data_IF_842525512765
#
_entry.id   IF_842525512765
#
_cell.length_a   1.000
_cell.length_b   1.000
_cell.length_c   1.000
_cell.angle_alpha   90.00
_cell.angle_beta   90.00
_cell.angle_gamma   90.00
#
_symmetry.space_group_name_H-M   'P 1'
#
loop_
_entity.id
_entity.type
_entity.pdbx_description
1 polymer ?
#
# COMPACT_ATOMS: atom_id res chain seq x y z
N UNK A 1 24.45 -3.63 18.46
CA UNK A 1 23.06 -2.93 17.97
C UNK A 1 21.65 -2.89 18.48
N UNK A 2 21.19 -2.19 18.88
CA UNK A 2 19.43 -2.54 19.11
C UNK A 2 18.58 -1.75 17.93
N UNK A 3 17.99 -2.30 17.38
CA UNK A 3 16.84 -2.25 16.62
C UNK A 3 15.36 -1.59 17.64
N UNK A 4 14.74 -0.71 16.99
CA UNK A 4 13.41 -0.25 17.31
C UNK A 4 12.17 -0.39 16.62
N UNK A 5 11.94 -1.98 16.40
CA UNK A 5 10.59 -2.15 15.47
C UNK A 5 9.76 -1.76 15.96
N UNK A 6 8.98 -1.51 15.47
CA UNK A 6 7.19 -1.19 14.97
C UNK A 6 7.26 0.75 15.19
N UNK A 7 8.13 1.66 16.03
CA UNK A 7 7.62 2.70 16.26
C UNK A 7 7.40 3.74 14.75
N UNK A 8 7.82 3.13 13.57
CA UNK A 8 7.49 3.67 12.35
C UNK A 8 6.27 3.45 11.30
N UNK A 9 5.96 2.29 12.20
CA UNK A 9 5.16 1.63 11.16
C UNK A 9 3.20 2.29 10.89
N UNK A 10 3.37 3.02 12.02
CA UNK A 10 1.85 4.08 11.76
C UNK A 10 2.34 5.30 10.89
N UNK A 11 3.50 6.01 11.22
CA UNK A 11 3.58 7.60 10.32
C UNK A 11 3.88 7.00 9.15
N UNK A 12 4.43 5.65 8.71
CA UNK A 12 4.94 5.33 7.29
C UNK A 12 3.14 4.62 7.09
N UNK A 13 2.69 4.15 7.14
CA UNK A 13 1.35 3.80 6.77
C UNK A 13 0.44 4.95 6.35
N UNK A 14 0.63 6.17 7.60
CA UNK A 14 -0.24 7.51 7.03
C UNK A 14 0.53 8.01 5.63
N UNK A 15 1.62 7.98 5.46
CA UNK A 15 2.19 8.19 4.31
C UNK A 15 1.60 7.51 2.88
N UNK A 16 2.25 6.30 2.98
CA UNK A 16 1.62 5.67 1.92
C UNK A 16 -0.34 5.87 1.87
N UNK A 17 -1.12 6.00 2.86
CA UNK A 17 -2.51 6.38 2.67
C UNK A 17 -2.69 7.51 2.15
N UNK A 18 -1.78 8.57 2.50
CA UNK A 18 -1.86 9.91 2.00
C UNK A 18 -1.25 9.92 0.15
N UNK A 19 -0.76 8.87 -0.12
CA UNK A 19 -0.26 8.62 -1.81
C UNK A 19 -1.11 7.98 -2.43
N UNK A 20 -2.21 6.97 -1.82
CA UNK A 20 -3.23 6.19 -2.04
C UNK A 20 -4.39 7.12 -2.52
N UNK A 21 -4.14 8.35 -1.81
CA UNK A 21 -5.36 8.90 -1.92
C UNK A 21 -5.49 10.53 -2.87
N UNK A 22 -4.09 10.79 -2.85
CA UNK A 22 -3.64 11.81 -3.96
C UNK A 22 -3.86 11.16 -5.33
N UNK A 23 -3.27 9.82 -5.39
CA UNK A 23 -3.46 9.22 -7.01
C UNK A 23 -5.06 9.34 -7.30
N UNK A 24 -5.80 8.83 -6.39
CA UNK A 24 -7.09 8.40 -6.60
C UNK A 24 -7.99 9.98 -6.75
N UNK A 25 -7.90 10.61 -6.26
CA UNK A 25 -8.67 11.70 -6.01
C UNK A 25 -8.01 12.95 -7.24
N UNK A 26 -6.45 12.74 -7.71
CA UNK A 26 -5.98 13.64 -8.65
C UNK A 26 -5.74 14.95 -8.38
N UNK A 27 -4.91 14.76 -6.92
CA UNK A 27 -4.69 15.81 -6.60
C UNK A 27 -3.55 16.57 -6.72
N UNK A 28 -2.57 16.20 -8.06
CA UNK A 28 -1.48 16.54 -8.33
C UNK A 28 -2.39 17.67 -9.85
N UNK A 29 -3.20 17.03 -10.58
CA UNK A 29 -3.94 17.57 -11.65
C UNK A 29 -4.96 19.03 -11.33
N UNK A 30 -5.38 18.73 -9.85
CA UNK A 30 -6.38 19.55 -9.26
C UNK A 30 -5.27 20.87 -8.64
N UNK A 31 -3.88 20.47 -8.46
CA UNK A 31 -3.02 21.33 -8.12
C UNK A 31 -2.59 22.29 -9.24
N UNK A 32 -2.02 21.54 -10.52
CA UNK A 32 -1.94 22.12 -11.92
C UNK A 32 -3.47 23.08 -12.59
N UNK A 33 -4.36 22.60 -12.33
CA UNK A 33 -5.89 23.32 -12.51
C UNK A 33 -5.56 24.64 -11.72
N UNK A 34 -5.13 24.53 -10.31
CA UNK A 34 -5.19 25.47 -9.76
C UNK A 34 -4.24 26.91 -9.72
N UNK A 35 -3.23 26.16 -10.21
CA UNK A 35 -1.71 26.96 -10.83
C UNK A 35 -2.68 27.68 -11.90
N UNK A 36 -3.05 27.40 -12.58
CA UNK A 36 -3.39 28.06 -14.10
C UNK A 36 -4.92 28.31 -14.46
N UNK A 37 -5.47 28.47 -13.04
CA UNK A 37 -6.56 29.26 -12.91
C UNK A 37 -7.98 28.65 -13.15
N UNK A 38 -7.96 26.77 -13.95
CA UNK A 38 -8.74 26.61 -14.46
C UNK A 38 -9.64 25.92 -13.81
N UNK A 39 -10.85 25.72 -14.14
CA UNK A 39 -11.86 24.55 -13.28
C UNK A 39 -12.70 23.49 -14.18
N UNK A 40 -12.24 22.52 -13.71
CA UNK A 40 -12.43 21.23 -15.42
C UNK A 40 -12.95 20.11 -14.01
N UNK A 41 -14.11 19.53 -14.44
CA UNK A 41 -14.23 17.99 -13.84
C UNK A 41 -12.87 17.21 -13.85
N UNK A 42 -12.50 16.94 -13.01
CA UNK A 42 -11.66 15.55 -13.38
C UNK A 42 -12.05 14.14 -12.64
N UNK A 43 -12.24 12.98 -13.55
CA UNK A 43 -12.71 11.74 -13.30
C UNK A 43 -11.87 10.75 -12.29
N UNK A 44 -12.33 11.21 -10.55
CA UNK A 44 -11.68 10.80 -9.75
C UNK A 44 -12.00 9.20 -9.54
N UNK A 45 -11.36 8.37 -9.03
CA UNK A 45 -11.50 7.12 -8.84
C UNK A 45 -11.89 7.17 -7.37
N UNK A 46 -12.68 5.91 -6.71
CA UNK A 46 -12.99 5.62 -5.32
C UNK A 46 -11.85 4.50 -4.83
N UNK A 47 -11.14 5.00 -3.84
CA UNK A 47 -10.30 3.80 -3.10
C UNK A 47 -11.22 2.32 -3.36
N UNK A 48 -12.32 2.38 -2.61
CA UNK A 48 -13.19 1.09 -2.16
C UNK A 48 -13.29 0.19 -3.55
N UNK A 49 -12.89 -0.48 -2.84
CA UNK A 49 -13.10 -1.94 -3.73
C UNK A 49 -11.69 -2.04 -4.37
N UNK A 50 -10.26 -1.26 -4.22
CA UNK A 50 -9.17 -1.50 -5.11
C UNK A 50 -7.95 -2.78 -3.96
N UNK A 51 -7.65 -3.01 -5.03
CA UNK A 51 -6.70 -3.96 -3.73
C UNK A 51 -5.49 -3.59 -3.67
N UNK A 52 -5.02 -2.97 -2.58
CA UNK A 52 -3.20 -2.82 -2.44
C UNK A 52 -3.05 -3.99 -1.74
N UNK A 53 -1.98 -4.72 -2.50
CA UNK A 53 -0.92 -5.07 -2.25
C UNK A 53 0.83 -4.76 -1.83
N UNK A 54 0.78 -5.76 -0.31
CA UNK A 54 1.91 -5.84 0.53
C UNK A 54 3.04 -6.04 0.59
N UNK A 55 4.07 -6.31 -0.32
CA UNK A 55 5.48 -6.80 -0.60
C UNK A 55 6.12 -6.96 0.91
N UNK A 56 5.81 -7.54 1.95
CA UNK A 56 6.81 -7.45 3.42
C UNK A 56 5.73 -7.24 4.38
N UNK A 57 4.85 -8.50 4.72
CA UNK A 57 4.18 -7.92 5.25
C UNK A 57 4.78 -8.46 7.15
N UNK A 58 5.22 -7.14 7.69
CA UNK A 58 5.65 -6.90 8.99
C UNK A 58 4.82 -5.87 9.32
N UNK A 59 5.35 -5.47 10.61
CA UNK A 59 4.77 -4.34 11.47
C UNK A 59 4.44 -3.04 10.73
N UNK A 60 4.93 -2.73 9.69
CA UNK A 60 4.34 -1.70 8.80
C UNK A 60 3.65 -1.84 7.65
N UNK A 61 4.03 -3.17 7.00
CA UNK A 61 3.04 -3.61 6.02
C UNK A 61 1.60 -3.80 6.75
N UNK A 62 1.57 -4.49 8.05
CA UNK A 62 0.17 -4.84 8.64
C UNK A 62 -1.02 -3.74 8.99
N UNK A 63 0.10 -2.54 9.38
CA UNK A 63 -0.27 -1.07 9.66
C UNK A 63 -1.37 -0.33 8.16
N UNK A 64 -0.63 -1.12 7.46
CA UNK A 64 -1.10 0.29 5.84
C UNK A 64 -2.27 -0.81 5.67
N UNK A 65 -2.20 -2.44 5.70
CA UNK A 65 -2.81 -3.00 5.45
C UNK A 65 -4.44 -2.29 6.09
N UNK A 66 -4.29 -2.51 7.37
CA UNK A 66 -5.28 -2.05 8.09
C UNK A 66 -5.85 -0.73 8.39
N UNK A 67 -5.07 -0.13 7.84
CA UNK A 67 -5.41 1.62 7.05
C UNK A 67 -6.37 1.76 6.07
N UNK A 68 -5.44 0.70 5.24
CA UNK A 68 -6.51 0.32 3.68
C UNK A 68 -7.69 -0.20 3.98
N UNK A 69 -7.60 -1.53 4.45
CA UNK A 69 -8.95 -2.02 5.00
C UNK A 69 -10.26 -0.83 5.32
N UNK A 70 -9.87 -0.29 6.63
CA UNK A 70 -10.52 1.13 6.84
C UNK A 70 -11.38 2.30 5.73
N UNK A 71 -10.48 2.16 4.84
CA UNK A 71 -11.21 2.98 3.44
C UNK A 71 -11.65 1.92 2.07
N UNK A 72 -12.08 0.85 2.75
CA UNK A 72 -12.97 -0.38 2.14
C UNK A 72 -11.96 -0.85 0.98
N UNK A 73 -10.63 -0.33 1.11
CA UNK A 73 -10.43 -1.45 -0.05
C UNK A 73 -9.59 -2.95 0.51
N UNK A 74 -9.21 -3.44 0.02
CA UNK A 74 -8.96 -4.99 -0.70
C UNK A 74 -7.63 -5.46 0.02
N UNK A 75 -7.06 -6.17 0.85
CA UNK A 75 -5.51 -6.10 1.17
C UNK A 75 -4.82 -7.50 1.18
N UNK A 76 -4.09 -7.45 0.33
CA UNK A 76 -3.50 -8.85 0.28
C UNK A 76 -1.73 -8.57 0.47
N UNK A 77 -1.36 -9.74 0.70
CA UNK A 77 0.09 -9.25 1.51
C UNK A 77 1.45 -10.42 0.91
N UNK A 78 2.40 -10.17 0.71
CA UNK A 78 3.44 -11.52 0.56
C UNK A 78 4.14 -11.56 1.36
N UNK A 79 5.07 -12.73 1.94
CA UNK A 79 6.29 -12.83 2.86
C UNK A 79 6.72 -14.18 2.03
N UNK A 80 8.14 -14.29 2.51
CA UNK A 80 8.88 -14.77 2.63
C UNK A 80 8.73 -16.72 3.39
N UNK A 81 7.92 -16.53 4.07
CA UNK A 81 7.53 -17.81 5.06
C UNK A 81 6.32 -17.80 5.63
N UNK A 82 5.75 -18.71 4.88
CA UNK A 82 4.18 -18.83 5.42
C UNK A 82 3.94 -18.27 7.15
N UNK A 83 2.69 -17.96 7.01
CA UNK A 83 2.27 -17.97 8.56
C UNK A 83 1.38 -16.94 8.36
N UNK A 84 0.56 -16.11 9.72
CA UNK A 84 -1.03 -15.16 9.52
C UNK A 84 -0.50 -13.98 9.83
N UNK A 85 -1.10 -12.88 10.07
CA UNK A 85 -0.84 -11.78 9.95
C UNK A 85 -2.12 -10.97 9.71
N UNK A 86 -2.81 -10.41 10.70
CA UNK A 86 -4.39 -10.13 10.82
C UNK A 86 -5.59 -9.17 10.27
N UNK A 87 -4.26 -8.52 9.25
CA UNK A 87 -4.60 -7.27 8.63
C UNK A 87 -5.13 -7.30 6.98
N UNK A 88 -4.38 -8.74 6.58
CA UNK A 88 -4.65 -8.92 5.28
C UNK A 88 -5.96 -10.23 4.76
N UNK A 89 -6.44 -9.98 3.97
CA UNK A 89 -7.59 -11.09 3.09
C UNK A 89 -6.71 -12.02 3.00
N UNK A 90 -5.51 -12.28 2.12
CA UNK A 90 -4.80 -13.38 1.56
C UNK A 90 -3.04 -12.99 1.53
N UNK A 91 -2.83 -13.86 1.53
CA UNK A 91 -1.09 -14.01 2.40
C UNK A 91 -0.39 -14.85 1.54
N UNK A 92 0.03 -13.86 0.15
CA UNK A 92 1.25 -15.09 -0.68
C UNK A 92 2.16 -15.37 -0.38
N UNK A 93 3.21 -16.14 -1.23
CA UNK A 93 4.50 -16.69 -0.22
C UNK A 93 5.19 -17.42 -1.55
N UNK A 94 6.22 -17.56 -1.84
CA UNK A 94 7.47 -17.43 -2.67
C UNK A 94 7.03 -16.84 -4.03
N UNK A 95 7.93 -16.86 -5.25
CA UNK A 95 8.60 -16.40 -6.23
C UNK A 95 6.94 -16.29 -7.06
N UNK A 96 6.09 -17.14 -7.17
CA UNK A 96 4.89 -17.49 -8.01
C UNK A 96 3.79 -16.59 -6.79
N UNK A 97 3.64 -17.10 -6.22
CA UNK A 97 3.02 -15.74 -4.88
C UNK A 97 3.18 -14.55 -5.27
N UNK A 98 4.22 -13.75 -5.57
CA UNK A 98 4.53 -12.18 -5.80
C UNK A 98 4.12 -12.08 -6.86
N UNK A 99 4.15 -13.23 -8.06
CA UNK A 99 3.49 -12.82 -9.54
C UNK A 99 1.83 -12.33 -8.89
N UNK A 100 1.52 -13.27 -8.54
CA UNK A 100 0.30 -13.31 -8.36
C UNK A 100 -0.10 -11.98 -7.37
N UNK A 101 0.68 -11.47 -6.11
CA UNK A 101 0.10 -10.34 -5.37
C UNK A 101 0.40 -9.50 -6.71
N UNK A 102 1.29 -8.98 -7.70
CA UNK A 102 1.17 -8.04 -8.54
C UNK A 102 0.29 -7.88 -9.21
N UNK A 103 0.00 -8.73 -9.58
CA UNK A 103 -1.52 -9.08 -11.10
C UNK A 103 -2.75 -8.72 -10.54
N UNK A 104 -2.72 -8.70 -9.15
CA UNK A 104 -4.25 -8.45 -8.21
C UNK A 104 -4.12 -7.30 -7.97
N UNK A 105 -2.74 -6.54 -7.37
CA UNK A 105 -2.82 -5.16 -7.04
C UNK A 105 -3.47 -3.87 -7.60
N UNK A 106 -3.91 -3.32 -7.71
CA UNK A 106 -4.04 -1.97 -8.00
C UNK A 106 -2.60 -0.84 -7.28
N UNK A 107 -2.79 -1.39 -6.14
CA UNK A 107 -1.62 -0.38 -5.55
C UNK A 107 -0.67 -1.56 -4.60
N UNK A 108 1.20 -1.14 -4.85
CA UNK A 108 2.16 -2.10 -4.49
C UNK A 108 2.42 -1.42 -3.49
N UNK A 109 2.94 -1.68 -2.75
CA UNK A 109 3.63 -0.84 -1.13
C UNK A 109 4.58 -2.06 -1.03
N UNK A 110 6.13 -1.84 -1.25
CA UNK A 110 7.38 -2.16 -0.83
C UNK A 110 7.65 -1.75 0.22
N UNK A 111 7.34 -2.60 1.32
CA UNK A 111 8.10 -2.92 2.71
C UNK A 111 8.58 -3.63 2.84
N UNK A 112 9.52 -4.57 2.38
CA UNK A 112 11.02 -5.09 2.67
C UNK A 112 11.63 -4.41 3.12
N UNK A 113 12.98 -5.61 4.13
CA UNK A 113 14.27 -4.56 4.56
C UNK A 113 15.13 -5.03 2.56
N UNK A 114 15.99 -4.12 3.24
CA UNK A 114 17.04 -4.21 1.73
C UNK A 114 18.01 -5.19 2.45
N UNK A 115 17.54 -6.18 1.04
CA UNK A 115 18.73 -7.51 1.47
C UNK A 115 19.26 -7.57 -0.19
N UNK A 116 20.63 -8.27 -0.26
CA UNK A 116 20.90 -8.78 -1.67
C UNK A 116 19.85 -9.68 -1.90
N UNK A 117 19.34 -10.46 -1.72
CA UNK A 117 17.78 -10.76 -2.09
C UNK A 117 16.89 -10.05 -3.14
N UNK A 118 16.58 -8.93 -2.30
CA UNK A 118 15.43 -7.88 -2.27
C UNK A 118 15.91 -6.37 -3.25
N UNK A 119 16.63 -6.08 -3.72
CA UNK A 119 17.63 -5.15 -4.13
C UNK A 119 16.87 -5.00 -5.92
#
# INVERSE_FOLDING_TARGET
MTYCPGVYATPIAQYVIAHVLSCTRMLREHAEQQASKTWAPLMQRDPRGAVVGVVGAGGIGNEVARMATALGMRSIGWRRRAGSFGSFEDIFTGEEGLDALLMESDFVVVAVPNTPQTR
#
